data_IF_836505757120
#
_entry.id   IF_836505757120
#
_cell.length_a   1.000
_cell.length_b   1.000
_cell.length_c   1.000
_cell.angle_alpha   90.00
_cell.angle_beta   90.00
_cell.angle_gamma   90.00
#
_symmetry.space_group_name_H-M   'P 1'
#
loop_
_entity.id
_entity.type
_entity.pdbx_description
1 polymer ?
#
# COMPACT_ATOMS: atom_id res chain seq x y z
N UNK A 1 -1.29 -14.04 1.14
CA UNK A 1 -1.07 -12.85 0.60
C UNK A 1 -0.59 -11.88 1.68
N UNK A 2 0.18 -11.14 0.61
CA UNK A 2 0.84 -10.03 1.09
C UNK A 2 0.86 -8.92 0.67
N UNK A 3 0.32 -8.11 1.26
CA UNK A 3 0.71 -6.33 0.74
C UNK A 3 1.84 -5.97 1.02
N UNK A 4 2.57 -5.37 0.16
CA UNK A 4 4.16 -5.02 0.36
C UNK A 4 4.38 -3.42 -0.18
N UNK A 5 4.85 -2.81 0.65
CA UNK A 5 5.16 -1.28 -0.09
C UNK A 5 6.64 -0.89 0.21
N UNK A 6 7.21 -0.47 -0.97
CA UNK A 6 8.42 0.24 -1.19
C UNK A 6 9.24 -1.23 -1.15
N UNK A 7 10.76 -0.90 -1.32
CA UNK A 7 11.78 -1.39 -1.19
C UNK A 7 12.55 -2.02 -2.27
N UNK A 8 13.11 -3.46 -2.21
CA UNK A 8 14.16 -3.78 -2.94
C UNK A 8 13.50 -6.01 -3.43
N UNK A 9 13.50 -5.73 -4.60
CA UNK A 9 14.09 -7.18 -4.61
C UNK A 9 14.84 -7.91 -5.51
N UNK A 10 15.61 -8.89 -4.42
CA UNK A 10 17.10 -9.98 -4.72
C UNK A 10 16.26 -10.72 -5.89
N UNK A 11 17.05 -11.40 -6.45
CA UNK A 11 16.55 -12.70 -7.16
C UNK A 11 17.98 -13.45 -7.44
N UNK A 12 18.38 -14.26 -6.51
CA UNK A 12 19.74 -15.13 -7.18
C UNK A 12 19.39 -16.75 -7.07
N UNK A 13 19.83 -17.35 -7.90
CA UNK A 13 19.48 -18.80 -8.16
C UNK A 13 17.97 -18.95 -8.35
N UNK A 14 17.66 -19.99 -7.51
CA UNK A 14 15.64 -20.41 -6.86
C UNK A 14 15.43 -19.40 -5.70
N UNK A 15 16.21 -18.32 -5.40
CA UNK A 15 15.63 -17.93 -4.21
C UNK A 15 15.05 -16.17 -4.50
N UNK A 16 13.92 -15.75 -4.37
CA UNK A 16 13.51 -14.43 -4.40
C UNK A 16 13.60 -13.92 -3.06
N UNK A 17 14.00 -13.11 -2.65
CA UNK A 17 14.54 -11.98 -1.09
C UNK A 17 13.46 -10.58 -1.35
N UNK A 18 12.84 -10.60 -0.76
CA UNK A 18 12.19 -8.99 -0.78
C UNK A 18 12.37 -8.39 0.51
N UNK A 19 13.29 -7.45 0.58
CA UNK A 19 13.14 -6.32 1.77
C UNK A 19 12.58 -5.21 1.69
N UNK A 20 11.63 -4.93 2.29
CA UNK A 20 10.33 -3.73 2.24
C UNK A 20 10.81 -3.03 3.53
N UNK A 21 10.28 -1.48 3.34
CA UNK A 21 9.85 -1.23 4.70
C UNK A 21 8.59 -1.59 5.52
N UNK A 22 7.39 -1.98 4.50
CA UNK A 22 6.33 -2.91 5.55
C UNK A 22 5.77 -3.82 4.02
N UNK A 23 5.64 -5.00 5.11
CA UNK A 23 4.81 -5.87 4.74
C UNK A 23 3.23 -6.36 5.69
N UNK A 24 2.34 -6.44 5.17
CA UNK A 24 1.03 -6.90 5.84
C UNK A 24 0.95 -8.23 5.31
N UNK A 25 0.41 -9.38 6.09
CA UNK A 25 -0.17 -10.22 5.92
C UNK A 25 -1.56 -9.65 5.57
N UNK A 26 -2.37 -10.84 4.39
CA UNK A 26 -3.19 -10.51 3.89
C UNK A 26 -4.70 -10.01 4.89
N UNK A 27 -5.10 -11.24 5.19
CA UNK A 27 -6.07 -11.25 6.61
C UNK A 27 -5.66 -10.98 7.56
N UNK A 28 -4.58 -9.76 7.98
CA UNK A 28 -4.36 -8.35 9.07
C UNK A 28 -4.19 -7.64 8.32
N UNK A 29 -4.94 -7.10 7.18
CA UNK A 29 -5.24 -5.73 6.54
C UNK A 29 -6.56 -5.08 7.16
N UNK A 30 -6.77 -4.73 8.04
CA UNK A 30 -7.52 -3.70 8.27
C UNK A 30 -8.26 -3.05 7.16
N UNK A 31 -9.14 -3.51 6.50
CA UNK A 31 -9.69 -3.21 5.78
C UNK A 31 -10.87 -1.97 5.77
N UNK A 32 -11.55 -1.28 6.74
CA UNK A 32 -12.09 -0.12 7.41
C UNK A 32 -11.22 1.19 7.31
N UNK A 33 -9.90 0.54 7.86
CA UNK A 33 -8.62 1.63 8.26
C UNK A 33 -8.50 2.51 7.01
N UNK A 34 -8.02 1.25 5.93
CA UNK A 34 -7.40 1.24 4.55
C UNK A 34 -8.89 1.96 3.74
N UNK A 35 -10.24 1.70 3.50
CA UNK A 35 -11.48 2.50 2.95
C UNK A 35 -10.88 4.30 3.58
N UNK A 36 -11.19 4.65 4.74
CA UNK A 36 -10.78 5.39 5.33
C UNK A 36 -10.06 6.71 5.06
N UNK A 37 -8.63 5.81 4.88
CA UNK A 37 -7.33 6.42 4.26
C UNK A 37 -7.50 6.77 3.31
N UNK A 38 -8.83 6.21 1.70
CA UNK A 38 -8.49 6.32 0.80
C UNK A 38 -9.25 7.44 0.34
N UNK A 39 -10.22 7.65 1.31
CA UNK A 39 -11.27 8.52 1.48
C UNK A 39 -10.98 10.16 1.88
N UNK A 40 -10.24 9.84 3.11
CA UNK A 40 -9.58 11.00 3.65
C UNK A 40 -8.33 11.95 2.33
N UNK A 41 -7.69 10.35 1.50
CA UNK A 41 -6.32 11.15 0.92
C UNK A 41 -6.90 11.73 -0.43
N UNK A 42 -8.05 11.12 -0.82
CA UNK A 42 -9.21 11.79 -1.60
C UNK A 42 -9.57 12.58 -1.99
N UNK A 43 -9.86 13.47 -0.40
CA UNK A 43 -10.62 14.87 -0.33
C UNK A 43 -9.61 16.10 0.18
N UNK A 44 -8.27 15.34 0.30
CA UNK A 44 -6.82 16.18 0.55
C UNK A 44 -6.47 17.06 -0.78
N UNK A 45 -6.69 18.85 -0.37
CA UNK A 45 -6.56 19.69 -1.77
C UNK A 45 -4.25 19.60 -1.61
N UNK A 46 -3.81 19.37 -2.60
CA UNK A 46 -2.89 19.31 -3.18
C UNK A 46 -2.70 20.62 -3.83
N UNK A 47 -1.99 21.90 -3.36
CA UNK A 47 -1.40 23.06 -4.00
C UNK A 47 -0.21 23.28 -4.46
N UNK A 48 0.88 22.00 -3.84
CA UNK A 48 2.00 22.03 -4.73
C UNK A 48 2.48 20.30 -5.26
N UNK A 49 3.56 20.18 -5.99
CA UNK A 49 4.41 18.73 -6.49
C UNK A 49 4.66 17.66 -5.39
N UNK A 50 5.07 18.04 -4.23
CA UNK A 50 5.57 17.62 -3.30
C UNK A 50 4.14 16.71 -2.52
N UNK A 51 3.32 17.73 -1.96
CA UNK A 51 1.79 17.65 -1.59
C UNK A 51 0.89 16.78 -2.77
N UNK A 52 0.91 16.49 -4.13
CA UNK A 52 0.44 16.18 -5.01
C UNK A 52 1.15 14.55 -5.16
N UNK A 53 2.35 14.37 -4.90
CA UNK A 53 3.02 13.21 -4.83
C UNK A 53 2.48 12.71 -3.49
N UNK A 54 2.07 13.13 -2.29
CA UNK A 54 2.12 12.59 -1.07
C UNK A 54 0.68 12.03 -1.19
N UNK A 55 -0.38 12.85 -1.94
CA UNK A 55 -1.47 12.40 -1.54
C UNK A 55 -1.34 11.03 -2.59
N UNK A 56 -1.16 11.14 -4.07
CA UNK A 56 -1.12 10.01 -4.84
C UNK A 56 -0.53 8.83 -4.19
N UNK A 57 0.30 9.26 -3.09
CA UNK A 57 1.27 8.04 -2.22
C UNK A 57 0.06 7.25 -2.09
N UNK A 58 -0.79 8.25 -0.78
CA UNK A 58 -1.59 7.85 0.19
C UNK A 58 -2.56 6.58 -0.83
N UNK A 59 -3.35 6.95 -1.68
CA UNK A 59 -4.52 6.68 -2.35
C UNK A 59 -3.80 5.28 -3.32
N UNK A 60 -2.66 5.48 -3.28
CA UNK A 60 -2.21 3.99 -4.48
C UNK A 60 -1.74 2.95 -3.06
N UNK A 61 -1.36 3.47 -1.96
CA UNK A 61 -1.07 2.46 -1.13
C UNK A 61 -2.62 1.87 -0.61
N UNK A 62 -3.56 3.05 -0.28
CA UNK A 62 -4.85 2.16 0.08
C UNK A 62 -5.53 1.59 -0.47
N UNK A 63 -5.36 1.92 -1.81
CA UNK A 63 -6.32 1.10 -2.63
C UNK A 63 -5.63 -0.31 -2.84
N UNK A 64 -4.21 -0.29 -3.04
CA UNK A 64 -3.09 -1.89 -2.97
C UNK A 64 -3.99 -2.49 -1.71
N UNK A 65 -3.75 -1.59 -0.58
CA UNK A 65 -4.51 -2.43 0.88
C UNK A 65 -5.99 -3.23 0.84
N UNK A 66 -6.68 -2.25 0.17
CA UNK A 66 -8.33 -3.09 -0.18
C UNK A 66 -8.00 -4.31 -1.01
N UNK A 67 -7.74 -4.30 -2.42
CA UNK A 67 -7.71 -4.65 -2.98
C UNK A 67 -6.83 -6.16 -2.94
N UNK A 68 -5.75 -6.38 -1.54
CA UNK A 68 -5.42 -7.86 -1.68
C UNK A 68 -6.26 -8.18 -0.34
N UNK A 69 -6.68 -7.17 0.70
CA UNK A 69 -7.36 -7.68 1.93
C UNK A 69 -8.61 -8.32 1.50
N UNK A 70 -9.26 -7.63 0.51
CA UNK A 70 -10.82 -8.39 -0.22
C UNK A 70 -10.28 -9.82 -0.65
N UNK A 71 -9.50 -10.21 -1.41
CA UNK A 71 -8.79 -11.14 -1.64
C UNK A 71 -8.52 -12.54 -0.22
N UNK A 72 -8.64 -12.29 0.52
CA UNK A 72 -7.88 -13.26 1.50
C UNK A 72 -9.27 -13.05 2.64
N UNK A 73 -10.60 -12.26 2.13
CA UNK A 73 -12.01 -12.55 3.08
C UNK A 73 -12.52 -14.00 2.25
#
# INVERSE_FOLDING_TARGET
RFYVDGGFVQVADNVVSVLTNRAIPADRINLEAARTQLTEAGQQVATTDEQLEIRERLIWQARAQIRVGERAS
#
